data_IF_075685470257
#
_entry.id   IF_075685470257
#
_cell.length_a   1.000
_cell.length_b   1.000
_cell.length_c   1.000
_cell.angle_alpha   90.00
_cell.angle_beta   90.00
_cell.angle_gamma   90.00
#
_symmetry.space_group_name_H-M   'P 1'
#
loop_
_entity.id
_entity.type
_entity.pdbx_description
1 polymer ?
#
# COMPACT_ATOMS: atom_id res chain seq x y z
N UNK A 1 30.32 27.52 4.90
CA UNK A 1 30.47 26.10 3.65
C UNK A 1 30.61 26.68 2.80
N UNK A 2 31.46 26.82 1.43
CA UNK A 2 31.15 26.85 0.23
C UNK A 2 30.42 25.65 -0.74
N UNK A 3 29.01 25.86 -1.27
CA UNK A 3 28.65 25.16 -1.90
C UNK A 3 29.20 24.09 -2.85
N UNK A 4 29.11 22.74 -2.81
CA UNK A 4 30.27 21.53 -3.54
C UNK A 4 30.05 21.75 -5.04
N UNK A 5 29.96 22.15 -6.27
CA UNK A 5 30.04 22.12 -7.31
C UNK A 5 29.61 20.48 -8.28
N UNK A 6 28.55 20.62 -8.71
CA UNK A 6 27.84 18.97 -9.29
C UNK A 6 29.12 18.82 -9.67
N UNK A 7 29.47 19.42 -10.95
CA UNK A 7 30.30 18.81 -11.99
C UNK A 7 32.23 18.66 -11.34
N UNK A 8 32.33 19.28 -10.99
CA UNK A 8 33.89 18.83 -9.80
C UNK A 8 33.48 17.59 -9.06
N UNK A 9 32.68 17.71 -8.12
CA UNK A 9 32.87 16.50 -6.97
C UNK A 9 31.37 15.74 -6.86
N UNK A 10 30.81 15.30 -7.45
CA UNK A 10 29.07 14.84 -7.78
C UNK A 10 28.74 13.97 -6.46
N UNK A 11 29.56 13.11 -6.25
CA UNK A 11 29.35 12.21 -5.02
C UNK A 11 29.45 13.10 -3.95
N UNK A 12 30.49 14.23 -3.91
CA UNK A 12 30.07 15.19 -2.48
C UNK A 12 28.78 16.37 -2.62
N UNK A 13 28.66 16.49 -3.83
CA UNK A 13 27.32 17.01 -4.06
C UNK A 13 26.13 16.21 -3.70
N UNK A 14 26.06 15.12 -4.44
CA UNK A 14 25.28 14.53 -3.96
C UNK A 14 24.58 14.71 -2.19
N UNK A 15 25.72 13.93 -1.37
CA UNK A 15 25.91 13.99 0.02
C UNK A 15 25.30 15.23 0.57
N UNK A 16 25.76 15.97 -0.34
CA UNK A 16 25.29 17.96 0.37
C UNK A 16 24.10 17.93 0.35
N UNK A 17 23.33 17.61 -0.91
CA UNK A 17 21.94 17.71 -1.70
C UNK A 17 21.32 17.00 -0.48
N UNK A 18 21.74 15.84 0.08
CA UNK A 18 20.57 14.80 0.35
C UNK A 18 20.31 15.53 1.92
N UNK A 19 21.21 16.31 2.68
CA UNK A 19 21.38 17.00 4.03
C UNK A 19 21.09 18.37 4.28
N UNK A 20 21.25 18.98 3.21
CA UNK A 20 20.80 20.66 3.06
C UNK A 20 19.41 20.92 2.39
N UNK A 21 19.40 20.09 1.43
CA UNK A 21 17.69 20.08 0.99
C UNK A 21 16.89 18.66 0.44
N UNK A 22 17.02 18.01 1.33
CA UNK A 22 15.88 16.39 1.58
C UNK A 22 15.18 16.62 0.98
N UNK A 23 14.05 17.39 0.45
CA UNK A 23 13.29 17.33 -0.07
C UNK A 23 12.92 17.26 -1.39
N UNK A 24 13.78 18.31 -1.96
CA UNK A 24 14.45 18.04 -3.22
C UNK A 24 14.58 17.14 -3.74
N UNK A 25 15.86 16.46 -3.11
CA UNK A 25 16.93 15.26 -3.13
C UNK A 25 15.84 13.94 -3.08
N UNK A 26 14.88 14.02 -2.49
CA UNK A 26 14.31 12.92 -2.43
C UNK A 26 13.09 12.99 -3.30
N UNK A 27 12.85 13.79 -3.31
CA UNK A 27 11.37 13.88 -4.01
C UNK A 27 11.88 13.43 -6.21
N UNK A 28 13.26 14.00 -6.08
CA UNK A 28 13.88 13.43 -7.79
C UNK A 28 13.92 12.26 -7.42
N UNK A 29 14.41 11.51 -6.47
CA UNK A 29 14.53 10.19 -6.08
C UNK A 29 13.14 9.59 -6.52
N UNK A 30 12.37 9.61 -5.65
CA UNK A 30 10.97 8.67 -5.63
C UNK A 30 10.33 9.42 -7.21
N UNK A 31 10.57 10.27 -7.91
CA UNK A 31 9.35 10.60 -8.72
C UNK A 31 10.47 9.81 -10.07
N UNK A 32 11.77 9.81 -10.21
CA UNK A 32 12.65 8.60 -10.82
C UNK A 32 12.72 7.68 -10.72
N UNK A 33 11.81 6.95 -9.73
CA UNK A 33 11.57 5.38 -9.88
C UNK A 33 10.69 5.13 -10.45
N UNK A 34 9.47 5.64 -11.04
CA UNK A 34 8.41 5.71 -11.61
C UNK A 34 8.65 5.48 -13.20
N UNK A 35 9.41 5.99 -13.94
CA UNK A 35 9.93 6.12 -15.38
C UNK A 35 10.79 4.90 -15.24
N UNK A 36 12.04 4.76 -14.13
CA UNK A 36 12.64 3.41 -14.35
C UNK A 36 12.12 1.91 -14.10
N UNK A 37 11.25 2.35 -13.24
CA UNK A 37 10.36 1.26 -13.17
C UNK A 37 10.00 0.54 -14.53
N UNK A 38 9.01 1.62 -15.33
CA UNK A 38 8.60 1.41 -16.66
C UNK A 38 9.66 0.43 -17.69
N UNK A 39 10.68 1.04 -17.31
CA UNK A 39 12.15 0.85 -18.37
C UNK A 39 12.41 -0.73 -17.65
N UNK A 40 12.69 -0.83 -16.62
CA UNK A 40 12.72 -2.15 -15.86
C UNK A 40 12.68 -3.23 -15.39
N UNK A 41 11.17 -2.80 -15.43
CA UNK A 41 10.12 -4.47 -14.78
C UNK A 41 9.81 -5.09 -15.98
N UNK A 42 9.79 -4.60 -17.54
CA UNK A 42 9.25 -5.69 -18.23
C UNK A 42 10.42 -6.35 -18.92
N UNK A 43 11.91 -6.08 -19.07
CA UNK A 43 12.48 -7.17 -19.49
C UNK A 43 12.89 -7.65 -18.12
N UNK A 44 12.90 -7.38 -16.75
CA UNK A 44 12.89 -8.41 -15.86
C UNK A 44 11.70 -9.24 -15.85
N UNK A 45 10.45 -8.92 -16.13
CA UNK A 45 9.11 -9.47 -16.02
C UNK A 45 9.35 -11.07 -17.48
N UNK A 46 9.62 -10.75 -18.37
CA UNK A 46 10.34 -11.55 -19.02
C UNK A 46 11.15 -12.04 -18.72
N UNK A 47 12.42 -12.00 -18.05
CA UNK A 47 13.45 -13.02 -17.70
C UNK A 47 12.76 -14.13 -17.04
N UNK A 48 11.50 -14.36 -16.08
CA UNK A 48 10.90 -14.77 -15.32
C UNK A 48 9.69 -15.43 -16.09
N UNK A 49 9.53 -15.17 -17.06
CA UNK A 49 8.81 -16.22 -18.29
C UNK A 49 7.51 -15.88 -17.84
N UNK A 50 7.24 -14.26 -17.82
CA UNK A 50 5.36 -14.04 -17.73
C UNK A 50 5.46 -14.16 -19.57
N UNK A 51 4.72 -14.60 -19.78
CA UNK A 51 4.44 -14.51 -21.04
C UNK A 51 3.16 -13.59 -21.32
N UNK A 52 3.18 -12.31 -22.36
CA UNK A 52 1.67 -11.20 -22.85
C UNK A 52 0.95 -12.14 -22.80
N UNK A 53 -0.38 -11.66 -22.51
CA UNK A 53 -1.62 -12.38 -22.48
C UNK A 53 -2.05 -12.27 -24.43
N UNK A 54 -2.65 -13.50 -23.88
CA UNK A 54 -3.05 -13.88 -25.90
C UNK A 54 -3.58 -12.31 -26.01
N UNK A 55 -3.93 -11.80 -27.12
CA UNK A 55 -5.03 -10.87 -27.61
C UNK A 55 -6.58 -11.16 -26.96
N UNK A 56 -7.30 -10.31 -26.81
CA UNK A 56 -8.81 -10.95 -26.47
C UNK A 56 -9.29 -10.89 -27.99
N UNK A 57 -9.57 -12.17 -28.18
CA UNK A 57 -10.51 -12.52 -29.33
C UNK A 57 -11.80 -11.28 -29.42
N UNK A 58 -11.39 -10.82 -30.86
CA UNK A 58 -12.82 -10.37 -31.04
C UNK A 58 -13.79 -11.10 -31.18
N UNK A 59 -13.62 -12.31 -32.08
CA UNK A 59 -14.40 -12.99 -31.90
C UNK A 59 -14.71 -14.69 -31.23
N UNK A 60 -15.51 -15.01 -30.10
CA UNK A 60 -15.55 -15.66 -29.48
C UNK A 60 -15.93 -17.37 -30.67
N UNK A 61 -15.32 -18.10 -30.42
CA UNK A 61 -15.61 -19.16 -31.58
C UNK A 61 -16.46 -20.34 -30.56
N UNK A 62 -17.66 -20.03 -31.04
CA UNK A 62 -18.93 -20.62 -30.50
C UNK A 62 -18.67 -21.96 -31.20
N UNK A 63 -18.17 -23.06 -30.53
CA UNK A 63 -18.66 -24.50 -30.55
C UNK A 63 -19.87 -24.25 -29.69
N UNK A 64 -21.15 -25.01 -30.31
CA UNK A 64 -22.27 -24.70 -29.63
C UNK A 64 -22.32 -25.72 -27.89
N UNK A 65 -21.36 -25.24 -27.28
CA UNK A 65 -21.62 -25.41 -25.94
C UNK A 65 -22.45 -24.38 -25.24
N UNK A 66 -23.50 -25.14 -24.75
CA UNK A 66 -24.12 -24.19 -23.70
C UNK A 66 -24.02 -23.26 -23.11
N UNK A 67 -23.81 -22.14 -22.56
CA UNK A 67 -23.25 -21.01 -21.67
C UNK A 67 -23.21 -21.55 -20.26
N UNK A 68 -22.50 -22.28 -19.79
CA UNK A 68 -22.04 -22.61 -18.04
C UNK A 68 -23.24 -21.55 -17.47
N UNK A 69 -23.50 -22.34 -16.38
CA UNK A 69 -24.74 -22.14 -15.67
C UNK A 69 -23.89 -20.56 -14.93
N UNK A 70 -23.95 -19.34 -15.38
CA UNK A 70 -23.37 -18.02 -14.57
C UNK A 70 -24.28 -17.33 -12.92
N UNK A 71 -25.48 -18.22 -13.27
CA UNK A 71 -26.68 -17.91 -11.74
C UNK A 71 -25.46 -17.58 -10.67
N UNK A 72 -24.94 -18.50 -10.94
CA UNK A 72 -24.06 -18.00 -9.13
C UNK A 72 -23.21 -16.86 -9.19
N UNK A 73 -22.74 -16.62 -10.18
CA UNK A 73 -22.16 -15.19 -10.45
C UNK A 73 -22.72 -13.91 -10.71
N UNK A 74 -23.89 -14.07 -10.73
CA UNK A 74 -24.91 -12.44 -11.15
C UNK A 74 -24.25 -11.55 -11.11
N UNK A 75 -24.19 -10.54 -12.27
CA UNK A 75 -23.38 -9.22 -12.38
C UNK A 75 -23.67 -8.27 -11.04
N UNK A 76 -22.81 -8.14 -10.94
CA UNK A 76 -22.85 -6.96 -9.76
C UNK A 76 -23.86 -5.66 -9.89
N UNK A 77 -23.62 -5.58 -11.14
CA UNK A 77 -24.99 -4.37 -12.32
C UNK A 77 -26.01 -4.59 -11.98
N UNK A 78 -26.61 -6.10 -11.75
CA UNK A 78 -28.06 -6.03 -11.85
C UNK A 78 -28.54 -6.26 -10.27
N UNK A 79 -27.81 -5.90 -8.67
CA UNK A 79 -28.02 -5.38 -7.65
C UNK A 79 -29.11 -4.89 -7.68
N UNK A 80 -29.60 -4.66 -6.66
CA UNK A 80 -30.38 -3.38 -6.24
C UNK A 80 -29.74 -2.44 -5.26
N UNK A 81 -30.27 -0.88 -6.07
CA UNK A 81 -29.26 -0.15 -5.54
C UNK A 81 -28.82 0.11 -4.20
N UNK A 82 -29.88 -0.18 -3.23
CA UNK A 82 -29.40 -0.19 -1.44
C UNK A 82 -28.39 -1.09 -1.72
N UNK A 83 -28.13 -2.12 -2.32
CA UNK A 83 -27.13 -3.13 -2.05
C UNK A 83 -25.91 -2.67 -2.60
N UNK A 84 -25.45 -1.79 -3.41
CA UNK A 84 -24.61 -1.69 -3.90
C UNK A 84 -24.04 -0.26 -3.18
N UNK A 85 -25.24 0.32 -2.62
CA UNK A 85 -24.95 1.99 -1.75
C UNK A 85 -24.04 1.27 -0.87
N UNK A 86 -25.05 0.42 0.17
CA UNK A 86 -24.47 -0.41 1.76
C UNK A 86 -23.23 -1.25 1.19
N UNK A 87 -22.98 -1.84 0.10
CA UNK A 87 -21.60 -2.91 0.39
C UNK A 87 -20.43 -1.32 -0.12
N UNK A 88 -20.31 -0.59 -1.08
CA UNK A 88 -19.59 0.51 -1.05
C UNK A 88 -19.31 1.36 0.28
N UNK A 89 -20.28 1.87 0.58
CA UNK A 89 -20.00 2.49 2.58
C UNK A 89 -19.47 1.67 3.28
N UNK A 90 -19.74 0.17 3.82
CA UNK A 90 -18.92 -0.40 4.23
C UNK A 90 -17.68 -0.95 3.35
N UNK A 91 -17.08 -1.06 2.52
CA UNK A 91 -16.22 -0.90 1.86
C UNK A 91 -15.57 0.77 1.69
N UNK A 92 -15.25 1.79 1.76
CA UNK A 92 -15.42 2.92 2.26
C UNK A 92 -14.51 3.03 3.84
N UNK A 93 -15.59 2.35 4.74
CA UNK A 93 -15.09 2.64 5.82
C UNK A 93 -14.05 2.48 6.74
N UNK A 94 -13.29 1.51 5.52
CA UNK A 94 -12.46 0.45 5.95
C UNK A 94 -11.50 1.17 5.93
N UNK A 95 -11.25 2.04 5.12
CA UNK A 95 -9.91 2.80 4.86
C UNK A 95 -9.64 4.33 5.66
N UNK A 96 -11.03 4.93 5.82
CA UNK A 96 -11.45 5.69 6.53
C UNK A 96 -10.56 5.31 7.69
N UNK A 97 -10.59 4.07 8.58
CA UNK A 97 -10.33 4.03 9.79
C UNK A 97 -9.32 3.88 9.87
N UNK A 98 -8.22 3.11 8.77
CA UNK A 98 -6.81 2.98 8.60
C UNK A 98 -6.47 4.30 8.44
N UNK A 99 -7.34 5.59 7.68
CA UNK A 99 -6.10 6.44 7.75
C UNK A 99 -6.16 7.73 8.93
N UNK A 100 -7.28 7.06 9.70
CA UNK A 100 -7.88 7.81 11.28
C UNK A 100 -6.45 7.87 11.93
N UNK A 101 -6.46 6.20 12.17
CA UNK A 101 -5.11 5.29 12.75
C UNK A 101 -3.58 6.15 12.84
N UNK A 102 -3.80 6.33 11.12
CA UNK A 102 -2.14 7.28 11.11
C UNK A 102 -2.07 8.71 11.57
N UNK A 103 -3.13 9.64 11.20
CA UNK A 103 -3.64 10.66 11.46
C UNK A 103 -3.93 11.03 13.00
N UNK A 104 -4.09 10.21 13.73
CA UNK A 104 -3.81 10.73 15.72
C UNK A 104 -2.64 10.28 15.88
N UNK A 105 -1.60 9.70 15.09
CA UNK A 105 0.37 9.56 15.76
C UNK A 105 0.64 10.84 15.84
N UNK A 106 0.25 11.74 14.79
CA UNK A 106 0.78 13.05 14.84
C UNK A 106 0.77 14.00 16.15
N UNK A 107 -0.19 14.49 16.46
CA UNK A 107 -0.70 15.32 17.39
C UNK A 107 -0.47 14.47 18.98
N UNK A 108 -0.16 12.91 18.76
CA UNK A 108 0.07 12.05 20.13
C UNK A 108 1.41 11.89 20.39
N UNK A 109 2.58 12.29 19.38
CA UNK A 109 3.88 12.12 19.84
C UNK A 109 4.25 12.97 20.73
N UNK A 110 4.24 13.98 20.86
CA UNK A 110 5.13 15.04 22.27
C UNK A 110 4.31 14.07 23.18
N UNK A 111 3.10 13.97 23.40
CA UNK A 111 2.06 13.07 24.83
C UNK A 111 3.05 11.72 24.90
N UNK A 112 3.20 10.86 24.15
CA UNK A 112 4.03 9.85 24.27
C UNK A 112 5.41 9.54 24.80
N UNK A 113 6.21 10.39 23.76
CA UNK A 113 7.39 11.23 24.66
C UNK A 113 7.54 11.60 26.18
N UNK A 114 6.61 12.46 26.35
CA UNK A 114 6.73 12.61 27.85
C UNK A 114 6.83 11.19 28.85
N UNK A 115 5.36 10.68 28.37
CA UNK A 115 5.01 9.49 29.53
C UNK A 115 6.24 8.30 29.81
N UNK A 116 6.36 8.45 28.15
CA UNK A 116 7.61 6.69 28.25
C UNK A 116 9.07 7.52 28.30
N UNK A 117 8.93 8.79 28.37
CA UNK A 117 10.65 9.10 28.71
C UNK A 117 11.33 8.57 26.95
N UNK A 118 11.24 8.42 26.18
CA UNK A 118 11.88 8.18 25.01
C UNK A 118 11.97 9.35 23.98
N UNK A 119 12.93 9.11 22.91
CA UNK A 119 13.44 10.47 21.90
C UNK A 119 12.26 10.13 21.22
N UNK A 120 11.79 11.58 20.52
CA UNK A 120 11.34 11.85 19.61
C UNK A 120 11.38 10.60 18.22
N UNK A 121 12.89 10.51 18.08
CA UNK A 121 13.03 9.35 16.62
C UNK A 121 12.79 7.94 17.15
N UNK A 122 12.27 7.73 17.94
CA UNK A 122 11.95 6.55 18.55
C UNK A 122 10.86 6.30 18.43
N UNK A 123 9.96 7.43 19.31
CA UNK A 123 8.43 7.25 18.78
C UNK A 123 7.99 7.26 17.76
N UNK A 124 8.52 7.88 16.32
CA UNK A 124 8.50 8.07 15.05
C UNK A 124 8.45 6.65 14.54
N UNK A 125 9.44 5.65 15.18
CA UNK A 125 9.31 4.21 14.32
C UNK A 125 7.86 3.76 14.30
N UNK A 126 6.73 4.26 15.35
CA UNK A 126 5.84 3.58 15.31
C UNK A 126 4.89 4.25 13.46
N UNK A 127 4.86 5.36 12.94
CA UNK A 127 4.44 5.25 12.14
C UNK A 127 4.98 4.99 10.69
N UNK A 128 6.59 4.95 10.95
CA UNK A 128 7.59 4.38 10.07
C UNK A 128 7.05 2.62 9.60
N UNK A 129 7.03 2.44 10.88
CA UNK A 129 6.63 0.47 10.62
C UNK A 129 5.08 -0.21 10.09
N UNK A 130 4.46 1.13 10.85
CA UNK A 130 3.01 1.05 10.26
C UNK A 130 3.10 1.42 8.36
N UNK A 131 3.50 2.41 8.23
CA UNK A 131 3.37 2.43 6.79
C UNK A 131 4.28 1.92 5.75
N UNK A 132 5.25 1.00 6.12
CA UNK A 132 5.91 -0.11 6.03
C UNK A 132 5.22 -1.66 5.65
N UNK A 133 4.29 -1.79 6.87
CA UNK A 133 3.61 -2.84 6.59
C UNK A 133 2.34 -2.25 5.85
N UNK A 134 1.46 -0.86 5.21
CA UNK A 134 0.80 -0.75 4.88
C UNK A 134 1.49 -0.81 3.15
N UNK A 135 2.78 -0.64 2.85
CA UNK A 135 3.76 -0.77 1.07
C UNK A 135 3.48 -2.09 1.23
N UNK A 136 3.77 -2.98 2.07
CA UNK A 136 3.89 -4.94 1.67
C UNK A 136 2.97 -5.29 2.29
N UNK A 137 1.82 -5.09 2.89
CA UNK A 137 0.35 -5.89 2.90
C UNK A 137 -0.03 -6.30 1.59
N UNK A 138 -0.64 -5.02 1.00
CA UNK A 138 -1.44 -4.96 -0.79
C UNK A 138 -0.81 -6.44 -1.55
N UNK A 139 1.10 -6.10 -1.44
CA UNK A 139 1.51 -6.68 -2.10
C UNK A 139 1.57 -8.74 -1.59
N UNK A 140 1.25 -8.79 -0.55
CA UNK A 140 1.55 -10.36 -0.47
C UNK A 140 -0.03 -11.21 -0.32
N UNK A 141 -1.20 -9.87 -0.16
CA UNK A 141 -2.81 -9.91 -0.17
C UNK A 141 -3.16 -10.02 -1.82
N UNK A 142 -2.27 -9.65 -2.41
CA UNK A 142 -2.87 -9.30 -4.16
C UNK A 142 -3.12 -11.08 -4.65
N UNK A 143 -2.17 -11.58 -4.62
CA UNK A 143 -2.38 -13.68 -5.27
C UNK A 143 -3.26 -14.00 -4.26
N UNK A 144 -3.17 -13.55 -2.70
CA UNK A 144 -3.96 -14.49 -2.36
C UNK A 144 -5.43 -13.71 -2.65
N UNK A 145 -5.96 -12.97 -2.69
CA UNK A 145 -7.20 -12.41 -3.03
C UNK A 145 -7.47 -13.35 -4.49
N UNK A 146 -6.64 -13.74 -5.11
CA UNK A 146 -7.21 -13.92 -6.54
C UNK A 146 -7.06 -15.47 -6.38
N UNK A 147 -6.53 -15.98 -5.40
CA UNK A 147 -7.35 -17.55 -5.60
C UNK A 147 -8.46 -18.07 -4.94
N UNK A 148 -8.01 -16.85 -3.43
CA UNK A 148 -9.47 -17.20 -2.27
C UNK A 148 -10.51 -15.85 -3.10
N UNK A 149 -11.48 -16.57 -2.44
CA UNK A 149 -12.82 -15.18 -2.61
C UNK A 149 -12.51 -14.01 -2.36
N UNK A 150 -12.59 -12.93 -2.71
CA UNK A 150 -12.08 -11.49 -1.74
C UNK A 150 -12.82 -11.32 -0.69
N UNK A 151 -13.61 -12.10 -1.02
CA UNK A 151 -14.57 -11.47 0.60
C UNK A 151 -14.18 -12.42 2.13
N UNK A 152 -13.37 -13.29 1.76
CA UNK A 152 -12.82 -14.02 3.58
C UNK A 152 -11.67 -12.82 3.88
N UNK A 153 -10.87 -12.57 2.30
CA UNK A 153 -9.52 -11.81 2.56
C UNK A 153 -9.88 -10.51 3.12
N UNK A 154 -10.40 -9.42 2.94
CA UNK A 154 -10.90 -8.42 3.28
C UNK A 154 -11.24 -8.37 5.19
N UNK A 155 -11.97 -9.49 5.39
CA UNK A 155 -12.94 -10.02 6.72
C UNK A 155 -11.45 -10.34 7.71
N UNK A 156 -10.85 -11.15 6.93
CA UNK A 156 -9.46 -11.57 8.01
C UNK A 156 -8.88 -10.32 8.04
N UNK A 157 -8.25 -9.35 7.24
CA UNK A 157 -7.24 -8.30 7.47
C UNK A 157 -8.09 -7.16 8.21
N UNK A 158 -9.77 -7.39 8.34
CA UNK A 158 -10.22 -6.40 8.62
C UNK A 158 -10.18 -6.51 10.89
N UNK A 159 -10.94 -7.93 10.57
CA UNK A 159 -10.10 -8.66 11.91
C UNK A 159 -9.20 -8.14 12.97
N UNK A 160 -8.06 -8.32 11.73
CA UNK A 160 -6.43 -8.27 12.06
C UNK A 160 -6.30 -7.27 12.54
N UNK A 161 -6.74 -6.05 11.96
CA UNK A 161 -6.21 -4.73 12.47
C UNK A 161 -7.13 -4.30 13.80
N UNK A 162 -8.43 -4.77 13.70
CA UNK A 162 -9.17 -4.59 14.98
C UNK A 162 -8.20 -5.49 15.84
N UNK A 163 -7.81 -6.10 15.93
CA UNK A 163 -6.52 -6.59 17.02
C UNK A 163 -5.34 -5.73 17.24
N UNK A 164 -5.13 -5.23 16.70
CA UNK A 164 -3.83 -4.48 16.65
C UNK A 164 -4.02 -2.99 17.41
N UNK A 165 -5.39 -2.75 16.87
CA UNK A 165 -5.53 -1.31 17.68
C UNK A 165 -6.20 -1.48 18.72
N UNK A 166 -6.23 -2.85 19.05
CA UNK A 166 -6.81 -3.00 20.84
C UNK A 166 -5.77 -3.48 21.25
N UNK A 167 -4.81 -4.01 20.46
CA UNK A 167 -3.43 -3.73 21.26
C UNK A 167 -2.67 -2.53 21.91
N UNK A 168 -3.12 -1.65 20.31
CA UNK A 168 -2.28 -0.28 20.64
C UNK A 168 -2.75 0.25 21.76
N UNK A 169 -4.19 0.34 22.17
CA UNK A 169 -4.75 1.03 22.67
C UNK A 169 -4.48 0.43 24.74
N UNK A 170 -3.99 -0.61 24.51
CA UNK A 170 -3.74 -1.64 25.63
C UNK A 170 -2.48 -1.11 26.69
N UNK A 171 -1.43 -1.20 25.57
CA UNK A 171 -0.02 -0.89 25.38
C UNK A 171 0.76 0.30 26.50
N UNK A 172 0.76 -0.28 27.66
CA UNK A 172 1.70 0.99 29.00
C UNK A 172 2.73 1.42 28.61
N UNK A 173 3.95 0.61 27.62
CA UNK A 173 5.15 0.49 27.62
C UNK A 173 5.45 0.74 26.04
N UNK A 174 6.57 1.37 26.02
CA UNK A 174 6.92 1.74 24.88
C UNK A 174 7.34 0.45 23.37
N UNK A 175 8.04 -0.67 24.23
CA UNK A 175 8.30 -2.11 23.92
C UNK A 175 7.10 -3.23 23.20
N UNK A 176 6.15 -3.09 24.07
CA UNK A 176 4.60 -3.31 24.16
C UNK A 176 4.33 -3.95 25.74
#
# INVERSE_FOLDING_TARGET
MSSPQFWSTPLRYLRWASREKPAIFYSIIIGSMGPVSLAVLPPVRRYFGDVDPEPIPLTYPTADLRPPNLKKYGSPYNWPIYRKVLVTAILCTCPMLSSSAVGSYGPAVRQLTAEWKVSVVAASIGITTFTAGFALGPMVLSPISEIHTRKPVFLATAVLFAIGEVCTAVTRIYAG
#
